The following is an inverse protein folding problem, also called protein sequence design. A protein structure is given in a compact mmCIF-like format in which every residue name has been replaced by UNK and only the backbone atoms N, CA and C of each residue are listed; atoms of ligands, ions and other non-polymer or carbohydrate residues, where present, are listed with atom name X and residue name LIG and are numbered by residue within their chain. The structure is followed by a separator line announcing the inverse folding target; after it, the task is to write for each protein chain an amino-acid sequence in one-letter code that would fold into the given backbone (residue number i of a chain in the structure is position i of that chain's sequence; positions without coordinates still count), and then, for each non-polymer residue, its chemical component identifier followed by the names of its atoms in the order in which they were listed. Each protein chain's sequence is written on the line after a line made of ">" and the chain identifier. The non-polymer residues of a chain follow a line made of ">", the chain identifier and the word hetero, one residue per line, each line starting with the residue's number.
data_IF_178161656455
#
_entry.id   IF_178161656455
#
_cell.length_a   1.000
_cell.length_b   1.000
_cell.length_c   1.000
_cell.angle_alpha   90.00
_cell.angle_beta   90.00
_cell.angle_gamma   90.00
#
_symmetry.space_group_name_H-M   'P 1'
#
loop_
_entity.id
_entity.type
_entity.pdbx_description
1 polymer ?
#
# COMPACT_ATOMS: atom_id res chain seq x y z
N UNK A 1 8.86 1.15 8.96
CA UNK A 1 8.55 0.80 10.28
C UNK A 1 6.97 0.69 10.67
N UNK A 2 6.83 -0.61 10.68
CA UNK A 2 5.48 -0.97 11.12
C UNK A 2 4.50 -0.84 12.44
N UNK A 3 5.62 0.06 13.18
CA UNK A 3 4.78 1.05 14.20
C UNK A 3 4.12 2.49 14.30
N UNK A 4 4.13 2.80 13.16
CA UNK A 4 3.57 4.67 12.56
C UNK A 4 2.31 4.47 12.72
N UNK A 5 1.72 3.46 12.61
CA UNK A 5 -0.30 3.82 11.92
C UNK A 5 -0.94 4.19 13.20
N UNK A 6 -0.51 4.05 14.50
CA UNK A 6 -1.66 4.48 15.79
C UNK A 6 -1.12 5.85 16.07
N UNK A 7 0.21 6.41 15.86
CA UNK A 7 0.16 7.75 16.15
C UNK A 7 0.29 8.52 15.09
N UNK A 8 0.49 8.49 14.25
CA UNK A 8 0.56 9.54 13.01
C UNK A 8 -0.65 10.18 12.28
N UNK A 9 -1.94 8.95 12.54
CA UNK A 9 -3.22 10.51 11.82
C UNK A 9 -2.88 11.26 13.40
N UNK A 10 -3.04 11.21 14.65
CA UNK A 10 -3.11 11.98 15.64
C UNK A 10 -2.10 12.91 15.65
N UNK A 11 -0.75 12.46 15.15
CA UNK A 11 0.45 13.64 15.19
C UNK A 11 0.04 14.65 13.78
N UNK A 12 -0.30 14.08 12.45
CA UNK A 12 -0.99 14.64 11.71
C UNK A 12 -2.17 16.35 12.35
N UNK A 13 -3.48 15.37 13.08
CA UNK A 13 -4.28 16.19 13.29
C UNK A 13 -4.24 16.81 14.66
N UNK A 14 -2.33 16.76 15.48
CA UNK A 14 -2.47 18.03 16.19
C UNK A 14 -1.26 19.12 15.86
N UNK A 15 -1.03 18.71 14.44
CA UNK A 15 -0.03 19.74 13.41
C UNK A 15 -0.51 20.53 12.52
N UNK A 16 -2.81 20.39 12.89
CA UNK A 16 -3.45 21.07 12.38
C UNK A 16 -3.69 20.53 11.08
N UNK A 17 -3.46 20.03 10.17
CA UNK A 17 -4.34 19.12 8.88
C UNK A 17 -5.58 19.02 9.17
N UNK A 18 -6.26 19.29 7.79
CA UNK A 18 -7.67 18.82 7.94
C UNK A 18 -8.09 17.38 8.15
N UNK A 19 -7.13 16.78 7.08
CA UNK A 19 -7.49 15.21 7.35
C UNK A 19 -5.97 14.64 7.19
N UNK A 20 -6.30 12.74 7.29
CA UNK A 20 -5.09 11.97 7.36
C UNK A 20 -5.63 10.53 6.36
N UNK A 21 -4.88 10.47 5.15
CA UNK A 21 -4.97 9.37 4.49
C UNK A 21 -3.02 8.61 4.64
N UNK A 22 -3.91 7.46 4.63
CA UNK A 22 -2.44 6.21 4.72
C UNK A 22 -2.33 6.02 3.45
N UNK A 23 -1.49 5.60 3.28
CA UNK A 23 -0.71 4.57 1.84
C UNK A 23 -1.60 2.72 2.41
N UNK A 24 -1.95 2.64 0.64
CA UNK A 24 -1.97 3.23 -0.23
C UNK A 24 -2.86 3.88 -0.28
N UNK A 25 -2.86 4.82 -0.99
CA UNK A 25 -3.87 5.65 -1.40
C UNK A 25 -5.01 5.52 -2.55
N UNK A 26 -6.35 5.34 -1.53
CA UNK A 26 -7.49 4.53 -2.33
C UNK A 26 -8.34 6.35 -2.96
N UNK A 27 -8.73 6.20 -4.27
CA UNK A 27 -8.87 7.60 -5.04
C UNK A 27 -10.50 7.89 -4.30
N UNK A 28 -11.40 6.75 -4.21
CA UNK A 28 -12.84 7.03 -3.49
C UNK A 28 -12.73 7.77 -2.58
N UNK A 29 -11.34 7.24 -1.40
CA UNK A 29 -11.34 8.13 -0.14
C UNK A 29 -10.54 9.17 -0.14
N UNK A 30 -9.95 9.54 -1.04
CA UNK A 30 -9.41 10.70 -1.38
C UNK A 30 -10.13 11.72 -1.79
N UNK A 31 -11.53 11.76 -2.93
CA UNK A 31 -12.22 12.26 -3.19
C UNK A 31 -12.89 12.81 -1.97
N UNK A 32 -13.84 11.50 -1.65
CA UNK A 32 -15.01 12.00 -0.51
C UNK A 32 -13.81 12.60 0.34
N UNK A 33 -12.37 12.55 1.06
CA UNK A 33 -12.17 13.12 1.90
C UNK A 33 -12.16 14.61 1.87
N UNK A 34 -11.79 14.48 -0.13
CA UNK A 34 -11.84 16.41 -0.10
C UNK A 34 -13.02 17.23 -0.27
N UNK A 35 -14.45 16.27 -0.90
CA UNK A 35 -15.31 16.91 -0.85
C UNK A 35 -15.91 17.20 0.72
N UNK A 36 -15.32 16.37 1.52
CA UNK A 36 -16.54 16.78 2.62
C UNK A 36 -15.84 17.81 3.50
N UNK A 37 -14.31 18.03 3.35
CA UNK A 37 -13.39 18.86 4.14
C UNK A 37 -14.01 20.62 2.91
N UNK A 38 -14.14 20.39 1.86
CA UNK A 38 -15.06 21.44 1.02
C UNK A 38 -16.20 21.98 1.16
N UNK A 39 -17.35 20.87 1.84
CA UNK A 39 -18.62 20.97 2.17
C UNK A 39 -18.80 21.62 3.19
N UNK A 40 -17.77 21.59 4.23
CA UNK A 40 -17.33 21.47 6.05
C UNK A 40 -16.70 22.79 6.03
N UNK A 41 -16.00 23.20 4.68
CA UNK A 41 -15.29 24.63 4.72
C UNK A 41 -16.72 25.54 3.79
N UNK A 42 -17.54 25.06 3.17
CA UNK A 42 -18.67 25.94 3.04
C UNK A 42 -19.69 26.39 3.73
N UNK A 43 -19.95 25.13 4.84
CA UNK A 43 -20.68 25.33 5.58
C UNK A 43 -20.35 26.54 6.57
N UNK A 44 -18.82 26.83 7.19
CA UNK A 44 -18.16 27.44 7.99
C UNK A 44 -19.04 28.86 7.09
N UNK A 45 -19.64 29.26 5.99
CA UNK A 45 -19.64 30.76 5.43
C UNK A 45 -20.97 30.84 5.84
N UNK A 46 -22.15 29.47 5.65
CA UNK A 46 -23.56 29.38 6.11
C UNK A 46 -23.69 29.51 7.21
N UNK A 47 -24.01 29.92 8.07
CA UNK A 47 -25.34 30.13 9.72
C UNK A 47 -24.96 28.96 10.83
N UNK A 48 -24.76 30.15 11.47
CA UNK A 48 -24.61 30.05 13.15
C UNK A 48 -26.50 29.11 13.32
N UNK A 49 -26.55 28.36 13.91
CA UNK A 49 -27.97 27.52 14.56
C UNK A 49 -28.08 26.14 14.66
N UNK A 50 -28.09 26.00 16.41
CA UNK A 50 -28.55 24.96 17.15
C UNK A 50 -28.72 23.87 16.21
N UNK A 51 -28.69 22.41 16.44
CA UNK A 51 -28.95 21.63 17.46
C UNK A 51 -28.36 19.97 16.83
N UNK A 52 -28.45 19.05 18.02
CA UNK A 52 -28.11 17.92 18.30
C UNK A 52 -29.32 17.11 17.69
N UNK A 53 -28.38 16.12 16.73
CA UNK A 53 -29.16 14.82 17.67
C UNK A 53 -28.23 13.10 17.33
N UNK A 54 -27.38 12.81 18.28
CA UNK A 54 -26.98 11.28 17.95
C UNK A 54 -27.96 10.22 16.90
N UNK A 55 -26.46 8.95 16.92
CA UNK A 55 -26.83 7.37 17.21
C UNK A 55 -25.16 7.03 16.79
N UNK A 56 -24.37 6.70 17.49
CA UNK A 56 -24.11 5.38 18.48
C UNK A 56 -24.31 4.09 18.02
N UNK A 57 -22.96 3.50 17.80
CA UNK A 57 -22.74 2.16 17.99
C UNK A 57 -22.90 1.32 16.54
N UNK A 58 -22.23 0.40 16.20
CA UNK A 58 -20.81 -0.56 17.09
C UNK A 58 -20.11 -1.70 15.87
N UNK A 59 -18.99 -1.80 16.39
CA UNK A 59 -18.35 -3.16 16.25
C UNK A 59 -18.18 -3.67 14.75
N UNK A 60 -17.43 -4.77 14.27
CA UNK A 60 -16.33 -5.42 14.48
C UNK A 60 -15.12 -5.42 14.50
N UNK A 61 -14.42 -5.87 15.09
CA UNK A 61 -13.09 -6.71 15.28
C UNK A 61 -13.47 -8.13 14.38
N UNK A 62 -13.25 -8.63 13.58
CA UNK A 62 -12.94 -9.87 13.22
C UNK A 62 -11.17 -10.07 12.51
N UNK A 63 -10.96 -10.66 13.58
CA UNK A 63 -9.90 -11.60 13.25
C UNK A 63 -10.14 -12.95 13.20
N UNK A 64 -9.83 -12.93 11.60
CA UNK A 64 -11.04 -14.62 11.09
C UNK A 64 -9.46 -14.85 10.26
N UNK A 65 -8.85 -16.12 10.99
CA UNK A 65 -8.19 -17.18 10.03
C UNK A 65 -9.03 -17.72 9.36
N UNK A 66 -8.58 -18.17 8.46
CA UNK A 66 -9.10 -18.88 7.36
C UNK A 66 -8.24 -19.48 6.24
N UNK A 67 -7.69 -20.92 6.46
CA UNK A 67 -7.54 -21.45 5.28
C UNK A 67 -6.76 -20.94 3.66
N UNK A 68 -5.60 -21.35 3.89
CA UNK A 68 -4.91 -20.65 2.55
C UNK A 68 -5.14 -20.81 1.49
N UNK A 69 -6.27 -20.96 0.86
CA UNK A 69 -5.96 -21.13 -1.09
C UNK A 69 -4.55 -20.25 -1.65
N UNK A 70 -4.36 -20.96 -2.31
CA UNK A 70 -3.11 -20.20 -3.04
C UNK A 70 -2.87 -18.61 -3.37
N UNK A 71 -2.16 -17.84 -3.07
CA UNK A 71 -1.81 -16.57 -3.27
C UNK A 71 -2.09 -16.22 -4.19
N UNK A 72 -3.24 -15.13 -4.29
CA UNK A 72 -3.69 -14.62 -5.24
C UNK A 72 -2.24 -13.76 -6.01
N UNK A 73 -1.29 -14.08 -6.68
CA UNK A 73 -0.44 -12.99 -7.31
C UNK A 73 -0.99 -11.22 -7.29
N UNK A 74 -2.36 -11.72 -7.80
CA UNK A 74 -2.43 -10.56 -8.34
C UNK A 74 -4.54 -10.11 -8.64
N UNK A 75 -4.58 -9.17 -7.62
CA UNK A 75 -6.25 -8.86 -7.49
C UNK A 75 -6.48 -8.12 -8.17
N UNK A 76 -7.13 -8.19 -9.82
CA UNK A 76 -7.38 -7.01 -10.69
C UNK A 76 -8.54 -6.16 -10.19
N UNK A 77 -9.28 -7.11 -9.79
CA UNK A 77 -10.47 -6.62 -9.37
C UNK A 77 -10.50 -5.62 -7.98
N UNK A 78 -9.53 -6.17 -7.52
CA UNK A 78 -9.39 -4.46 -6.44
C UNK A 78 -8.62 -3.84 -7.07
N UNK A 79 -7.76 -3.71 -7.48
CA UNK A 79 -6.18 -2.88 -8.54
C UNK A 79 -7.65 -2.06 -9.03
N UNK A 80 -8.35 -2.46 -10.26
CA UNK A 80 -9.29 -1.36 -10.67
C UNK A 80 -10.39 -0.44 -9.51
N UNK A 81 -11.09 -1.09 -8.83
CA UNK A 81 -12.04 -0.32 -7.66
C UNK A 81 -10.93 0.79 -7.15
N UNK A 82 -9.64 0.38 -6.73
CA UNK A 82 -9.03 1.39 -5.46
C UNK A 82 -8.72 2.56 -6.82
N UNK A 83 -8.39 2.57 -8.10
CA UNK A 83 -8.22 2.93 -9.51
C UNK A 83 -9.26 3.77 -10.03
N UNK A 84 -10.49 3.43 -9.31
CA UNK A 84 -11.60 4.17 -10.38
C UNK A 84 -12.24 3.82 -11.07
N UNK A 85 -11.70 2.15 -11.53
CA UNK A 85 -12.41 1.72 -12.99
C UNK A 85 -11.83 2.53 -13.78
N UNK A 86 -10.45 3.21 -13.82
CA UNK A 86 -9.95 3.59 -14.92
C UNK A 86 -8.71 2.16 -15.13
N UNK A 87 -9.16 2.18 -16.54
CA UNK A 87 -8.37 1.51 -17.28
C UNK A 87 -6.77 1.87 -17.59
N UNK A 88 -6.97 3.11 -18.20
CA UNK A 88 -5.91 4.03 -18.70
C UNK A 88 -4.82 4.39 -17.60
N UNK A 89 -5.32 4.65 -16.57
CA UNK A 89 -3.98 4.55 -14.85
C UNK A 89 -3.84 3.28 -14.26
N UNK A 90 -4.87 1.70 -14.74
CA UNK A 90 -4.35 0.53 -14.62
C UNK A 90 -3.05 0.31 -15.23
N UNK A 91 -3.61 0.49 -16.77
CA UNK A 91 -2.19 0.52 -17.49
C UNK A 91 -0.83 1.07 -17.14
N UNK A 92 -0.77 2.72 -16.98
CA UNK A 92 0.20 3.42 -16.47
C UNK A 92 1.19 2.69 -15.13
N UNK A 93 0.23 2.39 -14.38
CA UNK A 93 0.93 1.70 -13.02
C UNK A 93 1.54 0.54 -12.95
N UNK A 94 0.44 -0.32 -13.92
CA UNK A 94 1.58 -1.39 -14.49
C UNK A 94 3.06 -1.56 -15.20
N UNK A 95 2.58 -0.27 -16.16
CA UNK A 95 3.98 0.19 -16.22
C UNK A 95 5.35 0.60 -15.68
N UNK A 96 4.60 1.35 -14.80
CA UNK A 96 5.70 2.11 -13.93
C UNK A 96 5.58 0.78 -12.82
N UNK A 97 5.22 0.16 -12.55
CA UNK A 97 5.74 -1.42 -11.39
C UNK A 97 6.78 -1.97 -12.15
N UNK A 98 6.31 -2.00 -13.43
CA UNK A 98 7.30 -2.89 -14.00
C UNK A 98 8.63 -2.57 -14.21
N UNK A 99 9.05 -1.07 -14.00
CA UNK A 99 9.69 -0.23 -13.76
C UNK A 99 10.43 -0.28 -12.99
N UNK A 100 9.98 0.26 -12.22
CA UNK A 100 10.32 0.76 -10.38
C UNK A 100 10.68 -1.05 -9.84
N UNK A 101 10.17 -1.72 -9.89
CA UNK A 101 10.33 -3.01 -8.85
C UNK A 101 11.64 -3.88 -9.42
N UNK A 102 12.00 -3.83 -11.50
CA UNK A 102 13.29 -3.99 -11.07
C UNK A 102 14.36 -3.74 -10.27
N UNK A 103 14.56 -2.11 -10.61
CA UNK A 103 15.05 -1.35 -9.67
C UNK A 103 15.12 -1.56 -8.36
N UNK A 104 14.10 -1.42 -7.39
CA UNK A 104 13.68 -1.60 -6.10
C UNK A 104 14.14 -3.42 -5.80
N UNK A 105 14.28 -4.13 -6.62
CA UNK A 105 15.42 -5.80 -6.43
C UNK A 105 16.00 -5.61 -6.50
N UNK A 106 16.86 -4.64 -7.13
CA UNK A 106 18.37 -4.68 -7.68
C UNK A 106 19.08 -3.83 -6.67
N UNK A 107 18.48 -2.73 -5.92
CA UNK A 107 18.71 -1.63 -4.82
C UNK A 107 18.60 -2.76 -3.38
N UNK A 108 17.52 -3.24 -3.77
CA UNK A 108 17.73 -4.67 -2.28
C UNK A 108 18.56 -5.56 -2.05
N UNK A 109 18.85 -5.97 -3.77
CA UNK A 109 20.06 -7.26 -3.04
C UNK A 109 21.54 -6.78 -2.95
N UNK A 110 21.91 -5.38 -3.67
CA UNK A 110 22.84 -4.59 -3.55
C UNK A 110 23.37 -3.93 -1.75
N UNK A 111 21.82 -3.64 -1.54
CA UNK A 111 22.21 -2.93 -0.22
C UNK A 111 22.40 -4.36 0.80
N UNK A 112 21.40 -5.53 0.85
CA UNK A 112 21.85 -5.64 1.58
C UNK A 112 23.21 -7.56 1.36
N UNK A 113 23.87 -7.09 0.44
CA UNK A 113 25.53 -7.56 0.65
C UNK A 113 26.25 -6.33 0.75
N UNK A 114 26.07 -5.22 0.86
CA UNK A 114 26.93 -4.32 1.94
C UNK A 114 26.59 -4.14 3.29
N UNK A 115 25.25 -5.35 3.78
CA UNK A 115 25.14 -5.22 5.05
C UNK A 115 24.20 -3.35 5.42
N UNK A 116 24.02 -2.91 4.35
CA UNK A 116 23.19 -1.37 4.82
C UNK A 116 21.44 -1.90 5.02
N UNK A 117 21.59 -1.89 6.34
CA UNK A 117 19.82 -2.41 6.62
C UNK A 117 18.84 -0.99 6.77
N UNK A 118 19.15 -0.12 6.61
CA UNK A 118 18.43 1.19 6.32
C UNK A 118 18.21 1.01 4.83
N UNK A 119 18.90 0.55 4.17
CA UNK A 119 18.71 0.97 2.52
C UNK A 119 18.34 -0.38 2.05
N UNK A 120 18.04 -1.23 2.39
CA UNK A 120 17.81 -3.05 2.59
C UNK A 120 16.11 -2.32 3.27
N UNK A 121 15.92 -2.24 3.71
CA UNK A 121 14.68 -1.96 4.70
C UNK A 121 13.79 -0.85 3.67
N UNK A 122 14.40 0.22 3.22
CA UNK A 122 13.94 1.10 2.54
C UNK A 122 13.02 0.79 0.87
N UNK A 123 14.46 -0.15 0.51
CA UNK A 123 13.86 -0.96 -0.59
C UNK A 123 12.62 -1.78 -0.65
N UNK A 124 13.04 -2.82 0.50
CA UNK A 124 11.84 -3.67 0.56
C UNK A 124 10.63 -2.53 0.85
N UNK A 125 10.69 -1.69 1.55
CA UNK A 125 9.11 -1.47 2.20
C UNK A 125 8.70 -0.65 0.58
N UNK A 126 9.52 -0.10 -0.08
CA UNK A 126 8.84 0.40 -1.61
C UNK A 126 8.60 -0.29 -2.32
N UNK A 127 8.82 -1.90 -2.55
CA UNK A 127 8.65 -2.90 -3.37
C UNK A 127 6.79 -3.60 -2.90
N UNK A 128 7.17 -3.53 -1.31
CA UNK A 128 5.59 -3.51 -0.34
C UNK A 128 4.81 -2.52 -0.88
N UNK A 129 4.60 -1.32 -1.06
CA UNK A 129 4.16 -0.46 -1.62
C UNK A 129 3.45 -0.24 -2.65
N UNK A 130 4.78 -0.54 -3.88
CA UNK A 130 4.10 -1.12 -4.97
C UNK A 130 3.28 -2.01 -5.02
N UNK A 131 3.69 -3.33 -4.69
CA UNK A 131 2.90 -4.92 -5.09
C UNK A 131 1.49 -4.29 -4.32
N UNK A 132 1.04 -3.70 -3.31
CA UNK A 132 -0.21 -2.96 -2.78
C UNK A 132 -1.39 -2.81 -3.47
N UNK A 133 -0.62 -2.02 -4.42
CA UNK A 133 -1.71 -1.38 -5.69
C UNK A 133 -2.79 -2.44 -6.07
N UNK A 134 -1.85 -3.61 -6.42
CA UNK A 134 -2.53 -4.70 -7.05
C UNK A 134 -2.70 -5.72 -6.29
N UNK A 135 -2.99 -5.32 -5.32
CA UNK A 135 -3.58 -6.85 -4.52
C UNK A 135 -2.84 -7.88 -4.20
N UNK A 136 -1.99 -7.69 -4.17
CA UNK A 136 -0.64 -8.84 -4.24
C UNK A 136 -0.18 -9.16 -2.60
N UNK A 137 -1.25 -9.84 -2.17
CA UNK A 137 -1.31 -9.90 -0.47
C UNK A 137 -0.16 -10.94 -0.29
N UNK A 138 -0.03 -11.82 -1.39
CA UNK A 138 1.49 -12.65 -0.75
C UNK A 138 2.72 -11.63 -0.95
N UNK A 139 3.09 -11.44 -2.03
CA UNK A 139 4.60 -10.17 -2.16
C UNK A 139 4.50 -9.15 -1.07
N UNK A 140 3.11 -8.44 -1.04
CA UNK A 140 3.07 -7.38 0.28
C UNK A 140 3.84 -8.28 1.52
N UNK A 141 3.40 -9.15 2.35
CA UNK A 141 3.69 -9.31 3.13
C UNK A 141 5.01 -9.91 3.14
N UNK A 142 5.78 -11.29 2.12
CA UNK A 142 7.12 -11.10 1.88
C UNK A 142 7.67 -10.47 1.98
N UNK A 143 7.71 -8.63 1.52
CA UNK A 143 8.33 -7.56 1.44
C UNK A 143 7.85 -7.37 2.73
N UNK A 144 7.33 -7.26 3.61
CA UNK A 144 7.11 -7.09 5.09
C UNK A 144 8.06 -7.39 6.26
N UNK A 145 8.40 -8.86 5.74
CA UNK A 145 9.11 -9.60 6.15
C UNK A 145 11.03 -9.26 5.80
N UNK A 146 11.11 -9.37 4.90
CA UNK A 146 12.56 -8.42 4.49
C UNK A 146 12.84 -7.44 4.77
N UNK A 147 12.09 -6.58 5.23
CA UNK A 147 12.01 -5.27 5.67
C UNK A 147 12.09 -5.41 6.77
N UNK A 148 11.88 -6.31 7.94
CA UNK A 148 11.46 -6.46 8.96
C UNK A 148 13.25 -7.19 9.62
N UNK A 149 13.78 -8.28 8.76
CA UNK A 149 15.00 -9.18 9.06
C UNK A 149 16.02 -8.14 8.78
N UNK A 150 15.74 -7.24 7.54
CA UNK A 150 16.96 -6.01 7.24
C UNK A 150 17.10 -5.06 8.50
N UNK A 151 15.38 -4.58 9.05
CA UNK A 151 15.78 -3.67 10.23
C UNK A 151 16.26 -4.58 11.73
N UNK A 152 16.11 -5.69 11.95
CA UNK A 152 16.82 -6.74 12.90
C UNK A 152 18.64 -6.78 11.98
N UNK A 153 18.83 -6.24 11.56
CA UNK A 153 20.20 -6.86 11.06
C UNK A 153 20.37 -8.24 11.00
N UNK A 154 19.10 -8.88 10.32
CA UNK A 154 19.51 -10.58 10.25
C UNK A 154 19.39 -10.38 9.14
N UNK A 155 20.62 -10.14 7.95
CA UNK A 155 21.11 -10.32 6.96
C UNK A 155 21.01 -11.68 6.15
N UNK A 156 21.15 -12.92 6.79
CA UNK A 156 21.22 -13.86 6.09
C UNK A 156 19.45 -14.45 5.75
N UNK A 157 18.96 -13.63 6.93
CA UNK A 157 17.52 -14.51 6.86
C UNK A 157 16.69 -13.18 5.86
N UNK A 158 17.40 -12.09 5.84
CA UNK A 158 16.69 -11.15 4.77
C UNK A 158 16.80 -11.53 3.28
N UNK A 159 18.32 -12.12 3.33
CA UNK A 159 18.45 -12.34 2.00
C UNK A 159 18.06 -13.92 1.19
N UNK A 160 17.62 -14.43 1.82
CA UNK A 160 16.71 -16.14 1.88
C UNK A 160 15.59 -15.29 1.48
N UNK A 161 14.70 -14.67 2.47
CA UNK A 161 13.49 -13.70 1.35
C UNK A 161 13.28 -13.04 0.90
N UNK A 162 14.42 -12.45 0.27
CA UNK A 162 14.81 -11.68 -0.79
C UNK A 162 14.33 -12.14 -2.13
N UNK A 163 15.42 -13.81 -2.28
CA UNK A 163 15.34 -14.29 -3.42
C UNK A 163 14.00 -15.25 -3.52
N UNK A 164 13.43 -15.33 -2.03
CA UNK A 164 11.72 -15.53 -2.90
C UNK A 164 10.83 -14.23 -3.47
N UNK A 165 11.30 -13.21 -2.56
CA UNK A 165 10.32 -11.94 -2.79
C UNK A 165 10.62 -11.85 -4.17
N UNK A 166 11.96 -11.75 -4.97
CA UNK A 166 12.16 -11.73 -6.42
C UNK A 166 11.36 -12.73 -7.74
N UNK A 167 10.73 -13.73 -7.04
CA UNK A 167 10.29 -14.69 -8.07
C UNK A 167 8.89 -14.10 -7.71
N UNK A 168 8.58 -13.79 -6.53
CA UNK A 168 6.94 -13.24 -6.82
C UNK A 168 6.84 -12.24 -7.51
N UNK A 169 7.31 -11.12 -7.27
CA UNK A 169 8.00 -10.02 -8.40
C UNK A 169 7.80 -10.27 -9.37
N UNK A 170 8.50 -11.20 -10.02
CA UNK A 170 8.32 -11.63 -11.96
C UNK A 170 7.50 -12.05 -11.79
N UNK A 171 6.74 -12.95 -11.48
CA UNK A 171 5.71 -13.80 -11.32
C UNK A 171 4.42 -12.55 -11.50
N UNK A 172 4.62 -11.42 -10.70
CA UNK A 172 3.04 -10.35 -10.62
C UNK A 172 3.31 -9.38 -11.55
N UNK A 173 4.74 -9.30 -12.43
CA UNK A 173 4.89 -8.26 -13.65
C UNK A 173 4.71 -9.51 -14.60
N UNK A 174 4.96 -10.70 -14.87
CA UNK A 174 4.44 -11.28 -16.11
C UNK A 174 2.73 -11.58 -15.94
N UNK A 175 2.03 -11.52 -14.79
CA UNK A 175 0.21 -11.60 -14.70
C UNK A 175 -0.01 -10.08 -15.21
N UNK A 176 1.22 -8.85 -14.68
CA UNK A 176 0.24 -7.70 -15.04
C UNK A 176 0.52 -7.66 -16.59
N UNK A 177 1.76 -7.92 -17.24
CA UNK A 177 2.25 -8.27 -18.88
C UNK A 177 1.30 -8.78 -19.52
N UNK A 178 0.60 -9.95 -19.04
CA UNK A 178 -0.74 -10.48 -19.55
C UNK A 178 -2.25 -10.29 -19.70
N UNK A 179 -2.26 -9.82 -18.19
CA UNK A 179 -4.10 -9.23 -17.95
C UNK A 179 -3.96 -8.22 -18.41
N UNK A 180 -2.85 -6.89 -18.42
CA UNK A 180 -3.33 -5.49 -18.08
C UNK A 180 -2.42 -4.88 -19.55
N UNK A 181 -1.25 -5.18 -19.58
CA UNK A 181 -0.52 -4.73 -20.97
C UNK A 181 -0.69 -5.44 -22.34
N UNK A 182 -1.19 -6.32 -22.38
CA UNK A 182 -1.77 -7.19 -23.71
C UNK A 182 -2.38 -7.28 -24.55
N UNK A 183 -3.54 -6.31 -24.21
CA UNK A 183 -4.43 -5.50 -25.07
C UNK A 183 -3.77 -3.99 -25.87
N UNK A 184 -3.17 -4.68 -27.18
CA UNK A 184 -2.77 -3.69 -27.97
C UNK A 184 -2.85 -4.63 -29.38
#
# INVERSE_FOLDING_TARGET
>A
TAHAMKGDRERCMRAGMDAYISKPIDAERLIRTVETLVLRKGRLFESHSSTEETIAMSHESAATSSAQPKSDLLDLTQARKRLGDDEELLRDMAGYFLEDSAILLDDLRRSLGDSSAEAAARAAHSLKGLAANFGASGTVGLAAEVEKAAFAHDFPTASRLAETLRTDVEQLCDALREQVLSDC
#
